data_IF_827554089440
#
_entry.id   IF_827554089440
#
_cell.length_a   1.000
_cell.length_b   1.000
_cell.length_c   1.000
_cell.angle_alpha   90.00
_cell.angle_beta   90.00
_cell.angle_gamma   90.00
#
_symmetry.space_group_name_H-M   'P 1'
#
loop_
_entity.id
_entity.type
_entity.pdbx_description
1 polymer ?
#
# COMPACT_ATOMS: atom_id res chain seq x y z
N UNK A 1 -10.99 7.85 -23.16
CA UNK A 1 -9.67 6.82 -23.14
C UNK A 1 -8.65 7.84 -22.84
N UNK A 2 -8.14 9.47 -23.36
CA UNK A 2 -7.91 9.99 -23.20
C UNK A 2 -7.28 10.49 -21.88
N UNK A 3 -8.26 11.07 -21.42
CA UNK A 3 -8.24 11.48 -20.19
C UNK A 3 -7.59 10.11 -18.90
N UNK A 4 -7.80 9.47 -19.10
CA UNK A 4 -7.66 8.43 -18.15
C UNK A 4 -6.11 8.18 -18.49
N UNK A 5 -5.16 7.53 -19.98
CA UNK A 5 -4.21 8.44 -19.85
C UNK A 5 -3.49 9.41 -19.76
N UNK A 6 -3.50 10.52 -19.80
CA UNK A 6 -3.51 11.97 -19.23
C UNK A 6 -3.39 11.87 -17.71
N UNK A 7 -4.33 11.14 -17.16
CA UNK A 7 -4.12 11.26 -15.63
C UNK A 7 -2.72 10.42 -14.85
N UNK A 8 -2.91 8.78 -15.97
CA UNK A 8 -1.64 8.18 -15.46
C UNK A 8 -0.59 8.59 -16.11
N UNK A 9 -0.36 9.55 -16.57
CA UNK A 9 0.97 10.35 -17.20
C UNK A 9 1.53 11.66 -16.26
N UNK A 10 -0.03 12.18 -16.01
CA UNK A 10 0.40 13.16 -14.50
C UNK A 10 0.67 12.81 -13.52
N UNK A 11 0.51 11.98 -12.96
CA UNK A 11 0.69 10.92 -12.06
C UNK A 11 2.26 10.05 -12.06
N UNK A 12 2.83 10.01 -13.26
CA UNK A 12 4.68 9.34 -13.67
C UNK A 12 4.15 7.83 -13.15
N UNK A 13 2.85 7.37 -13.50
CA UNK A 13 2.83 5.64 -13.73
C UNK A 13 2.98 5.22 -15.17
N UNK A 14 4.40 4.49 -15.23
CA UNK A 14 4.93 4.23 -16.59
C UNK A 14 4.42 2.96 -17.17
N UNK A 15 4.58 2.65 -18.12
CA UNK A 15 3.97 1.98 -19.44
C UNK A 15 5.06 0.85 -19.60
N UNK A 16 5.00 -0.53 -18.73
CA UNK A 16 5.08 -1.66 -19.14
C UNK A 16 4.83 -2.73 -20.19
N UNK A 17 3.16 -2.56 -20.87
CA UNK A 17 2.66 -3.13 -21.53
C UNK A 17 2.94 -2.44 -23.35
N UNK A 18 3.50 -3.18 -24.15
CA UNK A 18 2.78 -3.10 -25.22
C UNK A 18 1.58 -2.55 -26.38
N UNK A 19 0.79 -3.74 -25.58
CA UNK A 19 -0.86 -3.69 -25.76
C UNK A 19 -1.39 -3.07 -24.67
N UNK A 20 -2.48 -2.77 -24.41
CA UNK A 20 -3.86 -2.26 -23.26
C UNK A 20 -4.95 -2.80 -24.12
N UNK A 21 -4.94 -4.09 -23.26
CA UNK A 21 -6.26 -4.85 -23.32
C UNK A 21 -6.91 -4.52 -22.20
N UNK A 22 -8.72 -4.48 -22.01
CA UNK A 22 -9.49 -4.25 -21.00
C UNK A 22 -9.67 -5.56 -20.03
N UNK A 23 -9.33 -5.95 -18.75
CA UNK A 23 -8.91 -4.61 -18.12
C UNK A 23 -7.70 -3.42 -18.49
N UNK A 24 -7.56 -2.46 -18.06
CA UNK A 24 -6.48 -2.00 -18.22
C UNK A 24 -5.82 -1.80 -16.45
N UNK A 25 -4.82 -2.58 -16.43
CA UNK A 25 -4.08 -3.18 -14.99
C UNK A 25 -3.52 -2.10 -14.09
N UNK A 26 -3.16 -1.77 -13.22
CA UNK A 26 -2.35 -0.33 -12.88
C UNK A 26 -1.68 -0.94 -11.60
N UNK A 27 -0.23 -1.01 -11.55
CA UNK A 27 0.08 -1.06 -9.97
C UNK A 27 0.83 -0.23 -9.92
N UNK A 28 1.06 -0.09 -8.44
CA UNK A 28 1.95 0.94 -7.47
C UNK A 28 2.19 0.18 -6.18
N UNK A 29 3.62 0.79 -5.51
CA UNK A 29 4.16 0.69 -4.33
C UNK A 29 2.90 1.89 -3.59
N UNK A 30 3.00 1.13 -1.96
CA UNK A 30 2.00 2.10 -0.75
C UNK A 30 2.74 3.65 -1.32
N UNK A 31 1.66 4.66 -1.50
CA UNK A 31 1.91 6.15 -1.05
C UNK A 31 2.36 6.41 -2.62
N UNK A 32 2.18 5.76 -3.69
CA UNK A 32 2.30 6.15 -4.67
C UNK A 32 1.50 7.05 -5.39
N UNK A 33 0.34 7.53 -4.90
CA UNK A 33 -0.88 8.20 -5.23
C UNK A 33 -1.79 7.52 -6.29
N UNK A 34 -1.83 6.66 -6.10
CA UNK A 34 -2.86 5.80 -6.75
C UNK A 34 -4.58 6.28 -6.90
N UNK A 35 -5.09 6.44 -5.40
CA UNK A 35 -6.45 6.88 -5.09
C UNK A 35 -6.65 8.48 -5.55
N UNK A 36 -5.51 9.10 -5.75
CA UNK A 36 -5.29 10.70 -5.24
C UNK A 36 -5.66 10.62 -6.98
N UNK A 37 -5.10 9.88 -7.80
CA UNK A 37 -4.98 9.83 -9.31
C UNK A 37 -6.62 9.48 -10.02
N UNK A 38 -6.92 8.49 -9.29
CA UNK A 38 -8.71 7.54 -8.92
C UNK A 38 -9.34 9.36 -8.67
N UNK A 39 -9.36 9.86 -7.98
CA UNK A 39 -10.10 11.01 -7.41
C UNK A 39 -9.99 11.81 -8.36
N UNK A 40 -8.87 12.21 -9.09
CA UNK A 40 -8.72 13.66 -9.93
C UNK A 40 -9.66 13.09 -11.64
N UNK A 41 -9.08 11.52 -11.38
CA UNK A 41 -9.84 11.25 -13.12
C UNK A 41 -11.51 11.24 -12.55
N UNK A 42 -11.81 10.82 -11.76
CA UNK A 42 -13.50 11.58 -11.06
C UNK A 42 -14.47 12.26 -11.21
N UNK A 43 -13.56 13.39 -10.49
CA UNK A 43 -13.90 15.02 -11.16
C UNK A 43 -13.13 15.35 -12.24
N UNK A 44 -12.81 14.77 -12.89
CA UNK A 44 -12.63 15.16 -14.44
C UNK A 44 -13.41 14.95 -15.71
N UNK A 45 -13.79 13.69 -15.40
CA UNK A 45 -14.70 12.59 -16.11
C UNK A 45 -16.21 11.74 -15.42
N UNK A 46 -17.53 12.67 -15.72
CA UNK A 46 -18.22 11.91 -14.90
C UNK A 46 -18.49 10.48 -15.83
N UNK A 47 -18.11 9.97 -16.80
CA UNK A 47 -18.09 8.41 -17.24
C UNK A 47 -17.41 7.41 -16.33
N UNK A 48 -16.51 8.05 -15.49
CA UNK A 48 -15.91 7.23 -14.68
C UNK A 48 -16.73 6.61 -13.48
N UNK A 49 -16.87 5.33 -12.40
CA UNK A 49 -16.89 5.07 -11.21
C UNK A 49 -15.55 4.59 -10.50
N UNK A 50 -15.55 4.77 -9.22
CA UNK A 50 -14.53 4.11 -8.61
C UNK A 50 -15.36 3.20 -7.35
N UNK A 51 -14.85 1.50 -7.62
CA UNK A 51 -15.08 1.03 -6.05
C UNK A 51 -13.73 0.43 -5.85
N UNK A 52 -13.91 0.36 -4.36
CA UNK A 52 -12.80 -0.26 -3.85
C UNK A 52 -13.03 -1.10 -2.72
N UNK A 53 -12.01 -2.19 -2.61
CA UNK A 53 -12.40 -3.38 -1.98
C UNK A 53 -11.70 -2.99 -0.38
N UNK A 54 -10.89 -1.70 -0.54
CA UNK A 54 -10.58 -1.27 0.78
C UNK A 54 -11.30 -0.16 1.15
N UNK A 55 -11.19 0.58 2.01
CA UNK A 55 -11.88 1.62 2.58
C UNK A 55 -12.12 2.88 1.91
N UNK A 56 -13.37 3.06 1.49
CA UNK A 56 -14.41 3.90 0.37
C UNK A 56 -14.13 5.41 1.35
N UNK A 57 -13.96 6.41 0.28
CA UNK A 57 -14.52 7.85 0.63
C UNK A 57 -15.74 8.11 0.93
N UNK A 58 -15.13 9.07 1.79
CA UNK A 58 -16.36 10.22 2.46
C UNK A 58 -17.23 11.01 1.36
N UNK A 59 -18.53 10.03 1.10
CA UNK A 59 -19.08 11.72 0.34
C UNK A 59 -18.81 12.93 0.21
N UNK A 60 -18.57 13.16 -0.72
CA UNK A 60 -19.11 14.77 -1.17
C UNK A 60 -19.86 15.38 -2.11
N UNK A 61 -20.17 16.60 -2.16
CA UNK A 61 -21.25 17.25 -2.33
C UNK A 61 -20.85 17.10 -4.06
N UNK A 62 -20.10 17.09 -4.58
CA UNK A 62 -19.93 16.88 -5.81
C UNK A 62 -20.26 15.25 -6.56
N UNK A 63 -20.72 14.61 -5.70
CA UNK A 63 -20.96 12.65 -5.91
C UNK A 63 -19.38 12.20 -6.61
N UNK A 64 -18.31 12.53 -6.93
CA UNK A 64 -17.13 12.65 -7.09
C UNK A 64 -16.18 11.90 -6.03
N UNK A 65 -16.25 10.29 -5.72
CA UNK A 65 -15.71 9.72 -4.68
C UNK A 65 -15.74 8.09 -4.70
N UNK A 66 -14.78 7.79 -4.27
CA UNK A 66 -14.24 6.26 -4.15
C UNK A 66 -15.73 5.52 -3.42
N UNK A 67 -16.39 4.37 -4.32
CA UNK A 67 -17.53 3.80 -3.55
C UNK A 67 -17.15 2.71 -2.84
N UNK A 68 -18.11 2.14 -1.81
CA UNK A 68 -17.79 1.08 -1.39
C UNK A 68 -18.46 -0.25 -2.32
N UNK A 69 -19.73 0.56 -3.29
CA UNK A 69 -20.57 -0.28 -3.91
C UNK A 69 -20.80 0.54 -5.08
N UNK A 70 -21.16 -0.13 -6.63
CA UNK A 70 -21.46 0.80 -7.87
C UNK A 70 -22.33 1.39 -7.83
N UNK A 71 -22.51 2.16 -8.60
CA UNK A 71 -24.11 3.10 -8.47
C UNK A 71 -24.94 2.92 -9.49
N UNK A 72 -24.30 2.51 -10.75
CA UNK A 72 -25.01 1.95 -11.85
C UNK A 72 -24.60 1.49 -13.00
N UNK A 73 -25.38 0.99 -13.82
CA UNK A 73 -24.38 0.01 -14.91
C UNK A 73 -23.50 0.79 -16.43
N UNK A 74 -24.02 2.35 -16.32
CA UNK A 74 -23.58 2.80 -18.02
C UNK A 74 -22.16 3.49 -17.32
N UNK A 75 -21.37 3.50 -15.98
CA UNK A 75 -20.35 3.95 -16.17
C UNK A 75 -18.81 3.32 -16.60
N UNK A 76 -17.87 4.17 -16.82
CA UNK A 76 -16.25 3.24 -16.80
C UNK A 76 -15.78 2.75 -15.38
N UNK A 77 -16.09 1.75 -15.39
CA UNK A 77 -15.81 1.44 -14.07
C UNK A 77 -14.32 0.92 -13.44
N UNK A 78 -14.06 1.50 -12.69
CA UNK A 78 -12.39 1.42 -12.44
C UNK A 78 -12.28 0.89 -10.89
N UNK A 79 -11.71 -0.12 -10.70
CA UNK A 79 -11.66 -1.06 -9.45
C UNK A 79 -10.46 -0.85 -8.51
N UNK A 80 -10.41 -0.33 -7.41
CA UNK A 80 -9.54 0.07 -6.74
C UNK A 80 -9.26 -1.07 -5.30
N UNK A 81 -8.15 -1.34 -4.89
CA UNK A 81 -7.69 -2.69 -4.63
C UNK A 81 -8.12 -4.11 -5.03
N UNK A 82 -8.12 -4.22 -5.89
CA UNK A 82 -8.88 -5.38 -6.94
C UNK A 82 -8.43 -6.74 -6.59
N UNK A 83 -6.96 -7.13 -5.83
CA UNK A 83 -6.53 -8.77 -5.77
C UNK A 83 -7.16 -8.78 -4.27
N UNK A 84 -7.90 -7.96 -3.40
CA UNK A 84 -8.92 -8.06 -2.14
C UNK A 84 -10.47 -8.91 -2.58
N UNK A 85 -10.72 -8.97 -3.50
CA UNK A 85 -11.55 -9.49 -4.02
C UNK A 85 -11.80 -10.01 -5.54
N UNK A 86 -12.85 -10.56 -6.30
CA UNK A 86 -13.40 -10.38 -7.92
C UNK A 86 -13.53 -9.45 -8.71
N UNK A 87 -12.66 -8.97 -9.77
CA UNK A 87 -13.19 -8.49 -10.54
C UNK A 87 -14.00 -8.48 -11.52
N UNK A 88 -15.01 -7.47 -11.72
CA UNK A 88 -16.10 -7.29 -12.43
C UNK A 88 -15.44 -7.56 -14.07
N UNK A 89 -16.51 -8.39 -14.63
CA UNK A 89 -15.99 -8.31 -16.40
C UNK A 89 -16.31 -7.09 -17.22
N UNK A 90 -16.75 -6.34 -16.66
CA UNK A 90 -17.02 -4.67 -17.83
C UNK A 90 -15.81 -4.12 -16.71
N UNK A 91 -14.96 -3.97 -15.75
CA UNK A 91 -14.06 -3.24 -15.61
C UNK A 91 -13.28 -3.21 -16.73
N UNK A 92 -13.64 -1.18 -16.81
CA UNK A 92 -12.61 -0.69 -17.62
C UNK A 92 -11.04 -0.73 -17.06
N UNK A 93 -10.86 -0.47 -15.57
CA UNK A 93 -9.14 -0.29 -15.41
C UNK A 93 -9.22 -1.19 -13.82
N UNK A 94 -8.56 -1.39 -13.26
CA UNK A 94 -8.02 -2.17 -12.22
C UNK A 94 -6.70 -1.43 -11.64
N UNK A 95 -7.07 -1.17 -10.38
CA UNK A 95 -5.76 -0.25 -9.35
C UNK A 95 -5.09 -1.56 -8.20
N UNK A 96 -4.24 -2.06 -8.21
CA UNK A 96 -3.80 -2.62 -6.73
C UNK A 96 -2.44 -2.68 -6.41
N UNK A 97 -1.71 -2.88 -5.02
CA UNK A 97 -0.52 -3.22 -5.10
C UNK A 97 -0.44 -4.30 -4.86
N UNK A 98 0.41 -5.23 -6.10
CA UNK A 98 0.43 -6.49 -5.83
C UNK A 98 1.74 -7.18 -4.56
N UNK A 99 2.36 -6.07 -4.00
CA UNK A 99 3.69 -6.31 -2.36
C UNK A 99 2.75 -6.41 -1.54
N UNK A 100 1.79 -5.70 -1.34
CA UNK A 100 1.14 -6.11 0.26
C UNK A 100 -0.20 -7.02 -0.12
N UNK A 101 0.07 -7.95 -1.24
CA UNK A 101 -0.87 -9.55 -0.76
C UNK A 101 -0.08 -10.63 -1.29
N UNK A 102 -0.55 -11.67 -0.79
CA UNK A 102 0.01 -12.77 -1.15
C UNK A 102 -1.25 -13.80 -1.74
N UNK A 103 -2.48 -13.23 -1.34
CA UNK A 103 -3.58 -13.92 -1.81
C UNK A 103 -4.49 -14.44 -3.28
N UNK A 104 -3.75 -13.64 -4.02
CA UNK A 104 -4.15 -13.67 -5.16
C UNK A 104 -3.28 -13.39 -6.43
N UNK A 105 -2.81 -14.06 -7.40
CA UNK A 105 -1.78 -14.06 -8.26
C UNK A 105 -2.62 -12.45 -9.40
N UNK A 106 -1.63 -11.96 -8.92
CA UNK A 106 -1.86 -10.44 -10.10
C UNK A 106 -2.08 -10.62 -11.23
N UNK A 107 -2.86 -9.87 -12.02
CA UNK A 107 -2.78 -9.80 -13.53
C UNK A 107 -1.55 -8.82 -13.58
N UNK A 108 -1.10 -9.45 -15.23
CA UNK A 108 -0.05 -8.38 -15.45
C UNK A 108 -0.25 -6.99 -15.76
N UNK A 109 0.67 -6.07 -15.44
CA UNK A 109 0.31 -5.03 -15.04
C UNK A 109 0.71 -4.39 -16.49
N UNK A 110 -0.38 -3.27 -16.96
CA UNK A 110 -0.23 -2.67 -18.02
C UNK A 110 0.34 -1.28 -17.98
N UNK A 111 0.30 -0.99 -16.46
CA UNK A 111 1.25 0.75 -16.07
C UNK A 111 1.85 0.45 -14.39
N UNK A 112 2.73 0.67 -14.34
CA UNK A 112 3.51 0.62 -12.71
C UNK A 112 3.88 1.90 -12.26
N UNK A 113 3.64 1.95 -10.91
CA UNK A 113 4.42 3.04 -10.12
C UNK A 113 5.41 3.07 -9.12
N UNK A 114 6.50 2.95 -9.12
CA UNK A 114 7.78 2.32 -8.16
C UNK A 114 7.89 3.58 -6.64
N UNK A 115 7.65 4.47 -7.59
CA UNK A 115 7.68 5.80 -6.45
C UNK A 115 6.86 6.16 -5.57
N UNK A 116 7.06 6.16 -4.22
CA UNK A 116 6.51 6.62 -2.83
C UNK A 116 6.52 7.86 -2.60
N UNK A 117 5.23 8.38 -2.11
CA UNK A 117 5.49 9.32 -1.43
C UNK A 117 4.67 9.51 -0.15
N UNK A 118 5.11 8.29 0.68
CA UNK A 118 4.57 8.44 2.04
C UNK A 118 5.81 8.39 2.68
N UNK A 119 6.79 7.24 2.44
CA UNK A 119 8.21 7.29 3.24
C UNK A 119 9.12 8.16 2.21
N UNK A 120 10.31 7.86 3.25
CA UNK A 120 11.11 8.68 2.63
C UNK A 120 12.63 7.60 2.38
N UNK A 121 13.73 8.52 2.15
CA UNK A 121 14.42 6.99 1.08
C UNK A 121 15.75 6.55 1.65
N UNK A 122 15.49 6.48 3.17
CA UNK A 122 16.23 5.13 4.32
C UNK A 122 14.88 4.48 4.39
N UNK A 123 13.54 4.24 4.37
CA UNK A 123 12.95 3.15 4.14
C UNK A 123 13.01 2.76 2.94
N UNK A 124 13.07 3.29 2.13
CA UNK A 124 13.46 2.94 0.25
C UNK A 124 14.33 1.60 0.26
N UNK A 125 15.46 2.71 1.03
CA UNK A 125 16.90 1.98 0.96
C UNK A 125 16.48 0.46 1.49
N UNK A 126 16.14 0.31 2.65
CA UNK A 126 15.87 -0.92 3.18
C UNK A 126 14.92 -1.39 2.63
N UNK A 127 14.10 -1.30 2.36
CA UNK A 127 13.27 -1.89 0.97
C UNK A 127 13.68 -2.42 -0.31
N UNK A 128 14.71 -2.00 -1.20
CA UNK A 128 15.47 -2.43 -2.06
C UNK A 128 16.76 -3.44 -1.32
N UNK A 129 17.28 -3.03 -0.40
CA UNK A 129 17.80 -4.48 0.26
C UNK A 129 17.47 -5.18 0.40
N UNK A 130 16.05 -5.56 1.23
CA UNK A 130 15.05 -6.22 1.43
C UNK A 130 14.55 -7.21 0.14
N UNK A 131 14.76 -6.76 -1.08
CA UNK A 131 14.54 -6.90 -2.37
C UNK A 131 13.15 -6.55 -3.14
N UNK A 132 12.56 -5.47 -2.11
CA UNK A 132 11.24 -4.85 -2.95
C UNK A 132 11.54 -3.71 -4.44
N UNK A 133 11.53 -3.70 -5.09
CA UNK A 133 11.55 -2.58 -6.27
C UNK A 133 10.86 -1.20 -5.75
N UNK A 134 11.17 0.15 -4.85
CA UNK A 134 10.65 0.51 -3.95
C UNK A 134 11.48 1.68 -4.03
N UNK A 135 10.78 3.00 -4.52
CA UNK A 135 11.74 4.34 -4.73
C UNK A 135 11.32 5.70 -4.00
N UNK A 136 11.68 5.82 -3.18
CA UNK A 136 11.36 7.64 -2.54
C UNK A 136 12.03 8.67 -2.23
N UNK A 137 11.43 10.03 -2.88
CA UNK A 137 12.25 11.12 -2.61
C UNK A 137 12.20 12.04 -1.26
N UNK A 138 11.77 12.29 -0.23
CA UNK A 138 11.44 12.25 0.45
C UNK A 138 12.48 12.12 2.30
N UNK A 139 12.54 12.93 3.00
CA UNK A 139 13.61 12.15 4.29
C UNK A 139 12.28 11.48 5.51
N UNK A 140 12.70 10.36 5.93
CA UNK A 140 12.80 9.95 6.78
C UNK A 140 13.54 9.25 7.65
N UNK A 141 13.23 8.76 8.67
CA UNK A 141 14.57 8.02 9.28
C UNK A 141 14.53 6.00 9.49
N UNK A 142 15.51 5.05 9.90
CA UNK A 142 14.91 3.79 10.08
C UNK A 142 15.80 3.67 10.86
N UNK A 143 15.46 2.98 11.97
CA UNK A 143 16.05 2.25 12.99
C UNK A 143 15.98 1.00 13.32
N UNK A 144 17.19 0.16 13.15
CA UNK A 144 16.51 -1.22 13.81
C UNK A 144 17.22 -1.20 15.04
N UNK A 145 16.49 -2.05 15.99
CA UNK A 145 17.01 -2.42 17.26
C UNK A 145 16.86 -3.77 18.33
N UNK A 146 17.18 -4.20 19.11
CA UNK A 146 16.94 -5.80 19.79
C UNK A 146 15.47 -4.84 20.54
N UNK A 147 14.84 -6.07 20.49
CA UNK A 147 13.60 -5.49 21.20
C UNK A 147 13.40 -5.48 22.50
N UNK A 148 14.23 -5.46 23.77
CA UNK A 148 14.41 -5.04 25.02
C UNK A 148 15.59 -4.00 25.49
N UNK A 149 15.97 -3.74 24.45
CA UNK A 149 17.01 -2.44 24.46
C UNK A 149 16.22 -0.96 24.05
N UNK A 150 15.10 -0.75 23.34
CA UNK A 150 14.67 0.54 23.00
C UNK A 150 13.20 -0.07 23.24
N UNK A 151 12.78 1.47 23.80
CA UNK A 151 11.07 1.65 23.86
C UNK A 151 10.37 2.00 22.50
N UNK A 152 9.30 0.88 22.21
CA UNK A 152 8.42 1.66 21.17
C UNK A 152 8.12 2.88 20.86
N UNK A 153 7.84 3.59 19.84
CA UNK A 153 7.75 5.16 19.38
C UNK A 153 6.63 4.78 18.28
N UNK A 154 5.39 6.15 18.63
CA UNK A 154 4.76 6.21 17.55
C UNK A 154 3.31 4.84 17.99
N UNK A 155 2.95 4.47 16.80
CA UNK A 155 2.27 3.05 16.63
C UNK A 155 2.33 1.92 16.47
N UNK A 156 2.81 1.06 17.38
CA UNK A 156 3.05 -0.05 17.24
C UNK A 156 2.27 -0.81 16.34
N UNK A 157 3.40 -1.37 15.41
CA UNK A 157 2.52 -2.86 14.64
C UNK A 157 3.05 -4.17 14.49
N UNK A 158 2.23 -5.35 14.35
CA UNK A 158 2.99 -6.83 13.64
C UNK A 158 1.85 -7.07 13.10
N UNK A 159 2.25 -8.65 13.18
CA UNK A 159 1.59 -9.24 12.08
C UNK A 159 1.30 -10.96 12.69
N UNK A 160 3.18 -11.24 13.77
CA UNK A 160 2.47 -12.50 14.27
C UNK A 160 2.11 -12.26 15.56
N UNK A 161 1.37 -13.63 15.28
CA UNK A 161 0.42 -13.99 16.66
C UNK A 161 1.47 -13.81 18.25
N UNK A 162 1.88 -14.69 18.42
CA UNK A 162 3.30 -14.14 19.08
C UNK A 162 3.65 -13.30 19.81
N UNK A 163 3.96 -11.89 18.84
CA UNK A 163 4.46 -10.76 19.38
C UNK A 163 3.49 -10.09 19.53
N UNK A 164 2.26 -10.60 19.06
CA UNK A 164 0.94 -9.29 19.51
C UNK A 164 0.83 -9.74 21.10
N UNK A 165 1.15 -11.54 21.82
CA UNK A 165 1.01 -12.02 23.02
C UNK A 165 1.91 -11.54 23.53
N UNK A 166 3.27 -11.32 23.39
CA UNK A 166 4.47 -10.29 23.93
C UNK A 166 3.99 -8.89 24.20
N UNK A 167 3.57 -8.46 23.25
CA UNK A 167 3.35 -7.09 23.78
C UNK A 167 2.31 -6.96 24.58
N UNK A 168 1.18 -7.27 24.46
CA UNK A 168 0.00 -7.23 25.43
C UNK A 168 0.56 -7.97 26.80
N UNK A 169 1.35 -9.03 27.02
CA UNK A 169 1.56 -9.22 27.96
C UNK A 169 2.58 -7.82 29.37
N UNK A 170 2.86 -7.32 28.05
CA UNK A 170 3.95 -6.17 28.73
C UNK A 170 3.50 -4.86 28.81
N UNK A 171 1.59 -4.81 28.53
CA UNK A 171 0.77 -3.47 28.27
C UNK A 171 1.12 -3.16 27.41
N UNK A 172 1.80 -3.28 26.58
CA UNK A 172 1.94 -2.26 25.01
C UNK A 172 0.93 -2.06 24.14
N UNK A 173 0.41 -1.17 23.85
CA UNK A 173 -0.57 -0.86 23.04
C UNK A 173 -0.06 -0.99 21.48
N UNK A 174 -0.34 -1.68 21.09
CA UNK A 174 -0.15 -2.02 19.69
C UNK A 174 -1.25 -2.94 18.58
N UNK A 175 -1.22 -2.81 17.01
CA UNK A 175 -2.07 -2.86 16.48
C UNK A 175 -1.51 -4.26 15.51
N UNK A 176 -2.28 -5.22 15.18
CA UNK A 176 -2.18 -5.89 14.19
C UNK A 176 -2.21 -5.54 12.74
N UNK A 177 -1.36 -5.46 12.25
CA UNK A 177 -1.23 -5.32 10.74
C UNK A 177 -2.48 -5.05 10.01
N UNK A 178 -3.54 -6.11 9.71
CA UNK A 178 -4.59 -6.14 9.11
C UNK A 178 -5.70 -5.38 10.08
N UNK A 179 -5.54 -4.96 11.47
CA UNK A 179 -6.36 -3.60 12.23
C UNK A 179 -6.12 -2.43 11.44
N UNK A 180 -5.29 -2.09 10.86
CA UNK A 180 -4.37 -0.84 10.96
C UNK A 180 -4.29 -0.73 8.91
N UNK A 181 -4.89 -1.58 8.33
CA UNK A 181 -5.08 -1.42 7.03
C UNK A 181 -5.31 -0.30 6.48
N UNK A 182 -4.69 -0.02 5.40
CA UNK A 182 -4.46 1.60 4.57
C UNK A 182 -4.75 2.92 5.82
N UNK A 183 -4.72 2.83 6.55
CA UNK A 183 -3.92 3.64 7.73
C UNK A 183 -2.04 4.33 7.40
N UNK A 184 -1.65 5.51 7.75
CA UNK A 184 -0.57 6.06 7.53
C UNK A 184 -0.60 6.82 8.83
N UNK A 185 0.35 6.63 9.44
CA UNK A 185 1.12 7.26 10.97
C UNK A 185 2.20 7.99 10.16
N UNK A 186 2.59 8.99 11.44
CA UNK A 186 3.87 9.86 11.33
C UNK A 186 4.87 8.74 11.91
N UNK A 187 4.97 8.46 12.72
CA UNK A 187 5.89 7.24 13.59
C UNK A 187 5.49 5.69 13.44
N UNK A 188 6.08 4.94 13.29
CA UNK A 188 5.69 3.34 13.51
C UNK A 188 7.01 2.80 14.17
N UNK A 189 6.43 1.59 15.15
CA UNK A 189 7.21 0.69 15.49
C UNK A 189 6.55 -0.09 15.20
N UNK A 190 7.37 -1.25 14.12
CA UNK A 190 7.24 -2.37 13.87
C UNK A 190 8.50 -3.59 14.76
N UNK A 191 7.47 -4.19 15.09
CA UNK A 191 8.11 -5.28 16.02
C UNK A 191 7.79 -6.47 15.22
N UNK A 192 8.82 -7.47 15.34
CA UNK A 192 8.83 -9.15 15.13
C UNK A 192 9.47 -9.79 15.15
N UNK A 193 9.43 -11.05 15.17
CA UNK A 193 10.09 -12.32 15.36
C UNK A 193 11.19 -12.81 15.03
N UNK A 194 11.09 -11.51 13.48
CA UNK A 194 12.30 -12.35 12.56
C UNK A 194 13.15 -11.28 12.16
N UNK A 195 14.66 -11.81 11.54
CA UNK A 195 15.03 -10.49 11.28
C UNK A 195 15.58 -10.65 9.76
N UNK A 196 14.24 -10.68 9.34
CA UNK A 196 14.42 -10.44 7.87
C UNK A 196 12.48 -10.78 7.35
N UNK A 197 12.24 -10.58 6.23
CA UNK A 197 11.04 -10.55 5.68
C UNK A 197 10.84 -12.23 5.26
N UNK A 198 10.60 -13.32 6.21
CA UNK A 198 10.57 -14.50 5.74
C UNK A 198 9.59 -15.53 5.84
N UNK A 199 8.39 -15.40 6.80
CA UNK A 199 7.45 -15.88 6.78
C UNK A 199 6.41 -15.28 5.77
N UNK A 200 6.40 -14.13 6.14
CA UNK A 200 5.08 -13.16 5.65
C UNK A 200 5.47 -12.44 4.58
N UNK A 201 6.30 -12.14 3.47
CA UNK A 201 6.69 -10.67 2.80
C UNK A 201 5.65 -9.64 2.32
N UNK A 202 4.86 -9.67 2.48
CA UNK A 202 3.34 -9.08 2.05
C UNK A 202 3.27 -8.17 3.52
N UNK A 203 2.84 -9.10 4.75
CA UNK A 203 2.36 -8.48 5.67
C UNK A 203 3.52 -8.07 6.37
N UNK A 204 4.97 -8.53 6.16
CA UNK A 204 6.41 -7.31 6.89
C UNK A 204 5.99 -6.18 5.85
N UNK A 205 6.00 -6.30 4.58
CA UNK A 205 5.74 -4.98 3.71
C UNK A 205 5.10 -3.95 3.97
N UNK A 206 4.08 -4.42 4.20
CA UNK A 206 2.76 -3.71 4.83
C UNK A 206 3.18 -3.03 6.47
N UNK A 207 3.78 -3.54 7.01
CA UNK A 207 4.46 -3.56 8.31
C UNK A 207 5.41 -1.95 8.21
N UNK A 208 6.08 -2.32 7.36
CA UNK A 208 7.22 -1.20 7.05
C UNK A 208 7.01 -0.15 5.94
N UNK A 209 5.67 -0.25 5.99
CA UNK A 209 5.63 1.25 4.78
C UNK A 209 4.49 1.97 5.33
N UNK A 210 3.95 2.19 6.57
CA UNK A 210 2.70 2.33 7.01
C UNK A 210 3.48 3.97 8.07
N UNK A 211 4.54 4.33 7.95
CA UNK A 211 4.96 5.52 8.21
C UNK A 211 5.11 6.71 7.35
N UNK A 212 5.07 7.77 7.69
CA UNK A 212 5.68 9.24 7.05
C UNK A 212 7.04 9.63 7.54
N UNK A 213 7.57 9.50 8.44
CA UNK A 213 8.44 10.32 9.39
C UNK A 213 9.65 9.22 9.59
N UNK A 214 8.73 8.65 10.57
CA UNK A 214 9.90 7.33 11.04
C UNK A 214 9.62 6.08 11.37
N UNK A 215 10.46 4.95 10.99
CA UNK A 215 10.32 4.00 11.00
C UNK A 215 11.57 2.72 12.36
N UNK A 216 10.96 2.45 13.26
CA UNK A 216 11.73 1.56 14.39
C UNK A 216 11.09 0.10 13.84
N UNK A 217 12.23 -0.65 14.06
CA UNK A 217 12.09 -2.24 13.98
C UNK A 217 13.00 -2.56 14.94
N UNK A 218 12.03 -3.26 15.77
CA UNK A 218 12.66 -3.89 17.00
C UNK A 218 12.24 -5.25 16.47
N UNK A 219 13.34 -5.92 16.47
CA UNK A 219 13.31 -7.56 16.09
C UNK A 219 14.76 -8.19 17.08
N UNK A 220 15.03 -9.25 17.24
CA UNK A 220 15.81 -10.12 17.85
C UNK A 220 17.10 -9.82 17.06
N UNK A 221 18.34 -9.67 17.92
CA UNK A 221 19.83 -9.10 18.13
C UNK A 221 20.11 -8.08 16.96
N UNK A 222 19.10 -7.06 17.03
CA UNK A 222 19.12 -5.93 16.02
C UNK A 222 19.78 -5.81 14.56
N UNK A 223 18.97 -7.17 14.02
CA UNK A 223 19.64 -7.18 12.63
C UNK A 223 18.11 -7.49 11.61
N UNK A 224 17.98 -6.45 10.79
CA UNK A 224 16.97 -6.80 9.84
C UNK A 224 17.42 -7.01 8.69
N UNK A 225 17.74 -8.06 7.96
CA UNK A 225 18.46 -8.10 6.51
C UNK A 225 17.67 -8.90 5.42
N UNK A 226 17.95 -9.58 4.40
CA UNK A 226 17.39 -10.66 3.35
C UNK A 226 18.01 -12.19 4.61
N UNK A 227 17.48 -12.88 4.06
CA UNK A 227 18.22 -14.36 4.89
C UNK A 227 19.08 -14.58 3.70
#
# INVERSE_FOLDING_TARGET
>A
MDVFLQILNKYKFERVSSTLNKPIVVHSVPGAGKSSAIRELLKLDSRFECITRGRPDIPNLEGAFIKAERGGENKLLLVDEYIEGPVPEDAFAIFADPLQSTAVSPYRAHFIKTLSHRFGKCTASLLRDLGWDVQAEGQDSVQIADIFTVDPRGTTVYFEPEVGELLRSHGVEASCIGEVRGATFEHVTFVTSENGPLVDKAAAFQCLTRHTKSLLILCPDATYTTA
#
